data_IF_103986902066
#
_entry.id   IF_103986902066
#
_cell.length_a   1.000
_cell.length_b   1.000
_cell.length_c   1.000
_cell.angle_alpha   90.00
_cell.angle_beta   90.00
_cell.angle_gamma   90.00
#
_symmetry.space_group_name_H-M   'P 1'
#
loop_
_entity.id
_entity.type
_entity.pdbx_description
1 polymer ?
#
# COMPACT_ATOMS: atom_id res chain seq x y z
N UNK A 1 -18.20 5.18 19.82
CA UNK A 1 -16.58 4.03 19.86
C UNK A 1 -15.95 4.63 20.85
N UNK A 2 -16.09 5.64 21.72
CA UNK A 2 -15.38 6.35 22.53
C UNK A 2 -14.50 5.86 23.94
N UNK A 3 -14.91 4.51 23.97
CA UNK A 3 -13.73 3.51 25.16
C UNK A 3 -13.50 2.06 24.94
N UNK A 4 -13.30 2.05 23.32
CA UNK A 4 -13.21 0.84 23.36
C UNK A 4 -11.87 0.96 22.46
N UNK A 5 -10.69 -0.46 22.61
CA UNK A 5 -9.29 0.00 22.13
C UNK A 5 -9.57 -0.62 21.43
N UNK A 6 -10.22 -2.10 20.76
CA UNK A 6 -10.70 -2.96 19.67
C UNK A 6 -12.49 -2.73 19.64
N UNK A 7 -12.51 -3.60 18.41
CA UNK A 7 -13.83 -4.23 18.28
C UNK A 7 -13.82 -5.09 17.39
N UNK A 8 -14.25 -6.18 17.65
CA UNK A 8 -14.77 -7.48 16.52
C UNK A 8 -15.95 -7.60 15.97
N UNK A 9 -16.19 -8.14 14.67
CA UNK A 9 -17.59 -8.38 14.52
C UNK A 9 -17.11 -9.93 13.86
N UNK A 10 -18.67 -10.34 14.29
CA UNK A 10 -19.07 -12.19 13.93
C UNK A 10 -20.00 -12.16 12.66
N UNK A 11 -18.62 -12.91 11.65
CA UNK A 11 -19.39 -12.61 10.16
C UNK A 11 -19.45 -14.21 10.05
N UNK A 12 -21.10 -14.56 9.53
CA UNK A 12 -20.78 -16.16 9.54
C UNK A 12 -20.43 -16.26 7.62
N UNK A 13 -19.71 -17.55 7.55
CA UNK A 13 -18.85 -17.90 6.30
C UNK A 13 -19.35 -19.01 6.08
N UNK A 14 -19.75 -19.33 4.95
CA UNK A 14 -20.16 -20.35 4.38
C UNK A 14 -19.66 -21.25 3.88
N UNK A 15 -18.51 -22.42 4.23
CA UNK A 15 -17.57 -23.17 3.23
C UNK A 15 -17.95 -23.34 1.91
N UNK A 16 -17.21 -22.66 0.89
CA UNK A 16 -17.46 -23.02 -0.77
C UNK A 16 -17.15 -24.73 -0.86
N UNK A 17 -16.35 -25.09 -0.19
CA UNK A 17 -15.94 -26.63 -0.59
C UNK A 17 -17.46 -27.46 0.10
N UNK A 18 -17.92 -27.53 1.73
CA UNK A 18 -18.18 -28.63 2.31
C UNK A 18 -19.93 -27.97 2.68
N UNK A 19 -19.82 -26.57 2.55
CA UNK A 19 -21.09 -25.99 2.33
C UNK A 19 -21.84 -25.43 3.83
N UNK A 20 -20.95 -25.99 4.72
CA UNK A 20 -20.98 -26.14 6.05
C UNK A 20 -20.74 -24.25 6.70
N UNK A 21 -21.73 -23.95 8.00
CA UNK A 21 -21.64 -22.54 8.17
C UNK A 21 -20.65 -22.77 9.52
N UNK A 22 -19.76 -21.76 9.58
CA UNK A 22 -18.84 -21.23 10.66
C UNK A 22 -19.42 -19.56 11.45
N UNK A 23 -18.16 -19.23 11.80
CA UNK A 23 -18.57 -17.95 12.47
C UNK A 23 -16.70 -17.62 12.27
N UNK A 24 -16.94 -16.50 12.00
CA UNK A 24 -15.40 -15.65 11.80
C UNK A 24 -14.99 -14.89 12.80
N UNK A 25 -14.24 -14.43 13.30
CA UNK A 25 -14.28 -12.89 14.18
C UNK A 25 -13.28 -11.97 13.51
N UNK A 26 -13.92 -11.44 13.13
CA UNK A 26 -12.94 -10.24 11.87
C UNK A 26 -13.16 -9.46 13.39
N UNK A 27 -11.69 -8.16 12.72
CA UNK A 27 -11.42 -7.40 12.99
C UNK A 27 -11.86 -5.60 12.98
N UNK A 28 -13.27 -5.26 13.07
CA UNK A 28 -13.83 -3.86 12.85
C UNK A 28 -13.46 -2.62 12.51
N UNK A 29 -12.72 -2.72 14.11
CA UNK A 29 -12.37 -1.58 13.96
C UNK A 29 -10.75 -1.61 15.16
N UNK A 30 -9.46 -1.30 15.45
CA UNK A 30 -8.43 -0.82 16.38
C UNK A 30 -7.92 0.10 16.53
N UNK A 31 -7.71 0.32 17.54
CA UNK A 31 -6.89 1.78 18.13
C UNK A 31 -5.67 1.35 18.85
N UNK A 32 -4.38 1.35 17.60
CA UNK A 32 -3.27 0.77 17.70
C UNK A 32 -2.42 1.03 18.59
N UNK A 33 -2.72 2.60 19.11
CA UNK A 33 -2.07 3.26 20.68
C UNK A 33 -1.94 2.68 21.62
N UNK A 34 -3.93 2.18 21.81
CA UNK A 34 -4.30 1.26 23.02
C UNK A 34 -4.71 0.07 23.00
N UNK A 35 -4.49 -0.54 22.10
CA UNK A 35 -4.18 -2.33 21.84
C UNK A 35 -3.36 -2.26 20.97
N UNK A 36 -2.23 -3.09 21.58
CA UNK A 36 -1.02 -3.11 21.11
C UNK A 36 -0.93 -4.24 20.54
N UNK A 37 -1.68 -5.48 21.19
CA UNK A 37 -1.72 -6.91 20.72
C UNK A 37 -2.44 -7.15 19.44
N UNK A 38 -3.49 -6.55 19.33
CA UNK A 38 -4.15 -6.14 18.41
C UNK A 38 -3.73 -5.87 16.86
N UNK A 39 -3.25 -4.78 17.11
CA UNK A 39 -2.40 -4.21 15.78
C UNK A 39 -1.15 -4.68 15.90
N UNK A 40 -0.12 -5.32 16.53
CA UNK A 40 1.01 -6.35 16.04
C UNK A 40 -0.02 -7.56 15.30
N UNK A 41 -1.42 -8.07 15.55
CA UNK A 41 -2.31 -9.15 14.79
C UNK A 41 -2.25 -8.58 13.30
N UNK A 42 -3.05 -7.37 13.26
CA UNK A 42 -3.12 -6.38 11.65
C UNK A 42 -1.56 -6.72 10.95
N UNK A 43 -1.04 -6.08 11.58
CA UNK A 43 0.34 -6.03 10.88
C UNK A 43 1.36 -7.17 10.79
N UNK A 44 0.97 -8.03 11.74
CA UNK A 44 2.16 -9.64 10.75
C UNK A 44 1.20 -11.32 11.42
N UNK A 45 -0.12 -10.96 11.50
CA UNK A 45 -0.91 -11.78 10.95
C UNK A 45 -0.99 -12.50 10.06
N UNK A 46 -1.06 -13.31 9.40
CA UNK A 46 -0.81 -13.21 7.96
C UNK A 46 -2.30 -14.35 7.57
N UNK A 47 -3.18 -14.55 8.85
CA UNK A 47 -4.12 -15.43 8.88
C UNK A 47 -6.03 -14.80 9.56
N UNK A 48 -5.15 -13.00 9.30
CA UNK A 48 -6.04 -12.71 10.49
C UNK A 48 -7.06 -12.08 9.41
N UNK A 49 -7.71 -12.31 8.30
CA UNK A 49 -8.81 -12.59 7.15
C UNK A 49 -9.33 -13.73 6.38
N UNK A 50 -8.40 -14.96 7.02
CA UNK A 50 -8.58 -16.29 6.89
C UNK A 50 -9.24 -17.14 7.23
N UNK A 51 -10.18 -17.56 7.59
CA UNK A 51 -11.25 -18.83 8.20
C UNK A 51 -10.65 -20.28 7.84
N UNK A 52 -10.34 -21.00 8.01
CA UNK A 52 -10.26 -22.34 8.18
C UNK A 52 -11.35 -23.13 8.31
N UNK A 53 -12.24 -23.93 7.45
CA UNK A 53 -13.37 -24.78 7.93
C UNK A 53 -12.75 -25.86 8.78
N UNK A 54 -13.78 -25.93 9.80
CA UNK A 54 -13.34 -27.15 10.57
C UNK A 54 -13.68 -28.43 10.20
N UNK A 55 -14.56 -28.63 9.02
CA UNK A 55 -14.97 -29.45 8.34
C UNK A 55 -14.18 -30.44 7.17
N UNK A 56 -14.23 -29.56 6.53
CA UNK A 56 -12.51 -30.08 5.57
C UNK A 56 -11.39 -29.42 5.32
N UNK A 57 -11.03 -28.36 6.83
CA UNK A 57 -9.63 -27.76 6.77
C UNK A 57 -9.58 -26.83 5.17
N UNK A 58 -10.43 -26.30 4.33
CA UNK A 58 -10.53 -25.67 3.32
C UNK A 58 -10.46 -24.15 3.93
N UNK A 59 -9.51 -23.31 3.48
CA UNK A 59 -8.60 -21.75 4.11
C UNK A 59 -9.69 -20.88 2.97
N UNK A 60 -10.22 -20.01 3.83
CA UNK A 60 -11.32 -19.01 2.92
C UNK A 60 -10.70 -17.83 3.67
N UNK A 61 -10.65 -17.14 2.33
CA UNK A 61 -9.93 -15.53 2.56
C UNK A 61 -11.74 -14.77 2.89
N UNK A 62 -11.72 -14.01 3.80
CA UNK A 62 -12.87 -13.51 4.71
C UNK A 62 -12.74 -11.66 3.99
N UNK A 63 -13.44 -11.07 3.32
CA UNK A 63 -13.36 -9.90 2.65
C UNK A 63 -14.41 -8.98 3.65
N UNK A 64 -13.62 -7.83 4.48
CA UNK A 64 -14.32 -7.62 5.78
C UNK A 64 -13.78 -6.28 5.60
N UNK A 65 -14.48 -4.90 6.53
CA UNK A 65 -13.82 -3.65 6.23
C UNK A 65 -13.35 -4.00 7.67
N UNK A 66 -12.53 -2.62 7.79
CA UNK A 66 -11.80 -2.79 8.91
C UNK A 66 -11.31 -1.18 9.28
N UNK A 67 -11.07 -0.32 10.39
CA UNK A 67 -10.98 1.10 10.75
C UNK A 67 -9.55 0.72 12.07
N UNK A 68 -8.48 1.20 11.15
CA UNK A 68 -7.47 1.53 12.22
C UNK A 68 -7.22 2.88 12.63
N UNK A 69 -7.09 3.14 13.86
CA UNK A 69 -6.76 4.53 14.03
C UNK A 69 -5.46 4.32 15.22
N UNK A 70 -4.59 5.25 14.96
CA UNK A 70 -3.42 5.69 16.01
C UNK A 70 -3.92 7.30 16.61
N UNK A 71 -3.98 6.88 17.48
CA UNK A 71 -4.26 8.85 18.44
C UNK A 71 -2.54 9.34 18.57
N UNK A 72 -1.75 8.49 18.94
CA UNK A 72 -0.69 9.36 19.14
C UNK A 72 -0.04 9.98 17.98
N UNK A 73 0.09 9.55 16.59
CA UNK A 73 0.35 9.70 15.24
C UNK A 73 -0.54 10.46 14.83
N UNK A 74 -2.15 10.78 15.12
CA UNK A 74 -3.10 11.27 14.61
C UNK A 74 -3.22 10.76 12.94
N UNK A 75 -3.57 9.52 13.07
CA UNK A 75 -4.15 9.05 11.47
C UNK A 75 -5.01 8.09 11.65
N UNK A 76 -5.97 8.06 10.01
CA UNK A 76 -6.78 6.14 10.38
C UNK A 76 -6.50 6.13 8.78
N UNK A 77 -6.56 4.43 9.07
CA UNK A 77 -6.48 3.82 7.23
C UNK A 77 -8.03 3.17 7.55
N UNK A 78 -8.53 3.03 6.23
CA UNK A 78 -10.13 2.25 6.40
C UNK A 78 -9.53 0.90 5.26
N UNK A 79 -9.88 -0.49 5.99
CA UNK A 79 -9.69 -1.21 4.49
C UNK A 79 -11.20 -1.27 4.18
N UNK A 80 -11.05 -1.28 3.09
CA UNK A 80 -12.60 -1.63 2.25
C UNK A 80 -12.40 -2.43 0.94
N UNK A 81 -12.64 -4.07 0.61
CA UNK A 81 -11.68 -4.78 -0.16
C UNK A 81 -12.92 -4.36 -1.30
N UNK A 82 -14.20 -3.66 -1.30
CA UNK A 82 -15.00 -3.50 -2.87
C UNK A 82 -15.35 -2.39 -2.31
N UNK A 83 -15.59 -1.23 -3.91
CA UNK A 83 -16.22 -0.27 -3.83
C UNK A 83 -17.80 0.43 -3.24
N UNK A 84 -18.49 -0.99 -3.15
CA UNK A 84 -20.20 -1.43 -2.79
C UNK A 84 -19.89 -0.69 -1.17
N UNK A 85 -18.66 -1.66 -0.49
CA UNK A 85 -18.48 -0.88 0.99
C UNK A 85 -18.57 0.31 1.61
N UNK A 86 -16.93 0.95 0.45
CA UNK A 86 -16.72 2.53 0.55
C UNK A 86 -17.50 3.04 1.19
N UNK A 87 -18.20 3.87 0.15
CA UNK A 87 -19.42 5.04 0.42
C UNK A 87 -20.13 4.86 1.74
N UNK A 88 -20.58 3.79 2.18
CA UNK A 88 -21.16 3.68 3.05
C UNK A 88 -20.28 3.26 4.55
N UNK A 89 -19.04 2.74 4.55
CA UNK A 89 -18.49 2.53 5.82
C UNK A 89 -18.00 3.79 5.57
N UNK A 90 -17.15 4.66 4.91
CA UNK A 90 -16.58 6.10 4.65
C UNK A 90 -17.78 7.03 5.41
N UNK A 91 -19.11 7.07 5.33
CA UNK A 91 -20.12 8.04 5.86
C UNK A 91 -20.13 7.25 7.29
N UNK A 92 -20.31 6.49 7.67
CA UNK A 92 -20.69 5.90 9.06
C UNK A 92 -19.54 6.49 9.54
N UNK A 93 -18.04 6.42 9.73
CA UNK A 93 -16.91 6.58 10.11
C UNK A 93 -16.67 8.66 10.09
N UNK A 94 -17.30 8.71 9.35
CA UNK A 94 -17.65 10.16 9.03
C UNK A 94 -18.26 10.96 9.94
N UNK A 95 -19.51 10.28 9.90
CA UNK A 95 -20.88 10.47 10.59
C UNK A 95 -20.53 10.27 12.53
N UNK A 96 -19.70 9.63 12.41
CA UNK A 96 -19.44 9.11 13.97
C UNK A 96 -18.65 9.73 14.72
N UNK A 97 -16.98 9.85 14.01
CA UNK A 97 -15.65 9.44 14.24
C UNK A 97 -14.37 10.21 13.58
N UNK A 98 -14.44 10.77 12.35
CA UNK A 98 -13.54 11.43 11.81
C UNK A 98 -13.11 12.70 13.09
N UNK A 99 -12.45 12.03 13.43
CA UNK A 99 -11.46 13.49 14.29
C UNK A 99 -10.95 13.93 13.91
N UNK A 100 -11.41 15.59 14.07
CA UNK A 100 -10.79 16.82 13.49
C UNK A 100 -9.21 16.33 13.47
N UNK A 101 -9.02 16.76 12.69
CA UNK A 101 -6.88 16.93 12.48
C UNK A 101 -6.48 15.29 12.31
N UNK A 102 -6.70 14.63 11.66
CA UNK A 102 -6.16 13.24 11.55
C UNK A 102 -5.70 13.12 10.27
N UNK A 103 -4.89 12.40 9.90
CA UNK A 103 -4.76 12.07 8.62
C UNK A 103 -5.20 11.02 8.20
N UNK A 104 -6.40 10.68 7.14
CA UNK A 104 -7.30 9.72 6.86
C UNK A 104 -6.69 8.88 5.31
N UNK A 105 -6.88 7.46 5.21
CA UNK A 105 -6.48 6.54 4.04
C UNK A 105 -7.41 5.89 3.88
N UNK A 106 -7.55 5.23 2.63
CA UNK A 106 -8.17 4.08 2.17
C UNK A 106 -7.19 3.12 1.40
N UNK A 107 -7.59 2.14 1.85
CA UNK A 107 -6.96 1.10 1.63
C UNK A 107 -8.13 -0.25 1.22
N UNK A 108 -7.29 -1.02 0.00
CA UNK A 108 -8.11 -2.23 -0.68
C UNK A 108 -8.08 -3.51 -0.25
N UNK A 109 -6.57 -3.77 -0.15
CA UNK A 109 -5.98 -5.19 0.58
C UNK A 109 -5.44 -4.94 1.99
N UNK A 110 -4.98 -6.21 2.47
CA UNK A 110 -4.71 -5.93 3.64
C UNK A 110 -2.96 -5.78 3.72
N UNK A 111 -2.69 -5.91 2.57
CA UNK A 111 -0.91 -5.53 2.25
C UNK A 111 -0.95 -3.79 2.69
N UNK A 112 -1.96 -3.64 1.65
CA UNK A 112 -2.09 -2.18 1.48
C UNK A 112 -2.53 -1.64 2.83
N UNK A 113 -2.78 -1.78 3.65
CA UNK A 113 -3.71 -1.17 4.84
C UNK A 113 -2.29 -1.33 5.82
N UNK A 114 -1.57 -2.69 5.40
CA UNK A 114 -0.09 -2.42 7.22
C UNK A 114 0.49 -1.56 6.64
N UNK A 115 0.79 -1.58 5.05
CA UNK A 115 1.29 -0.49 4.40
C UNK A 115 1.36 1.15 4.68
N UNK A 116 0.14 1.26 4.68
CA UNK A 116 -0.13 2.83 4.97
C UNK A 116 -0.07 2.89 6.89
N UNK A 117 -0.32 1.85 7.49
CA UNK A 117 -0.57 1.88 8.94
C UNK A 117 1.02 2.03 9.27
N UNK A 118 2.29 1.01 9.02
CA UNK A 118 3.40 1.21 9.19
C UNK A 118 4.14 2.56 8.62
N UNK A 119 4.06 2.82 7.55
CA UNK A 119 4.44 4.52 7.12
C UNK A 119 3.71 5.79 8.38
N UNK A 120 2.69 5.91 8.19
CA UNK A 120 1.78 6.97 8.94
C UNK A 120 2.36 6.62 10.62
N UNK A 121 2.68 5.69 10.98
CA UNK A 121 3.17 5.30 12.69
C UNK A 121 4.79 6.17 12.44
N UNK A 122 5.22 5.39 11.77
CA UNK A 122 6.58 5.88 11.31
C UNK A 122 6.65 7.45 10.54
N UNK A 123 5.62 8.41 10.69
CA UNK A 123 5.66 9.70 10.32
C UNK A 123 6.27 10.00 8.74
N UNK A 124 5.85 8.92 7.92
CA UNK A 124 6.25 9.17 6.32
C UNK A 124 5.36 9.82 5.94
N UNK A 125 5.65 10.30 4.31
CA UNK A 125 4.76 10.40 3.63
C UNK A 125 4.56 9.28 2.99
N UNK A 126 3.40 8.73 2.78
CA UNK A 126 2.94 7.37 1.58
C UNK A 126 3.07 7.79 0.38
N UNK A 127 2.96 8.94 -0.08
CA UNK A 127 2.51 9.26 -1.22
C UNK A 127 3.79 9.33 -2.13
N UNK A 128 5.40 9.39 -1.24
CA UNK A 128 6.77 9.38 -2.04
C UNK A 128 7.02 7.78 -2.07
N UNK A 129 6.20 6.88 -1.50
CA UNK A 129 6.61 5.39 -1.56
C UNK A 129 5.75 5.08 -2.79
N UNK A 130 4.78 5.33 -2.94
CA UNK A 130 3.68 5.12 -4.00
C UNK A 130 4.19 5.63 -5.72
N UNK A 131 4.65 6.27 -5.74
CA UNK A 131 5.56 7.52 -6.96
C UNK A 131 6.76 6.37 -6.95
N UNK A 132 7.20 6.20 -6.03
CA UNK A 132 8.61 5.38 -6.21
C UNK A 132 8.33 4.03 -6.97
N UNK A 133 7.11 3.21 -6.42
CA UNK A 133 6.36 1.84 -6.84
C UNK A 133 5.93 2.13 -8.16
N UNK A 134 5.03 2.95 -8.60
CA UNK A 134 5.12 3.44 -9.85
C UNK A 134 5.63 3.43 -10.90
N UNK A 135 6.85 4.65 -10.02
CA UNK A 135 7.99 4.65 -10.92
C UNK A 135 8.73 3.90 -11.97
N UNK A 136 9.09 2.84 -10.07
CA UNK A 136 10.08 1.27 -10.62
C UNK A 136 8.89 0.36 -11.53
N UNK A 137 7.48 0.16 -11.53
CA UNK A 137 6.96 -0.36 -12.74
C UNK A 137 6.97 -0.28 -13.80
N UNK A 138 6.76 0.93 -13.90
CA UNK A 138 6.72 1.66 -15.53
C UNK A 138 8.41 1.37 -16.31
N UNK A 139 8.87 1.02 -15.52
CA UNK A 139 10.25 0.55 -15.74
C UNK A 139 10.57 -0.84 -16.52
N UNK A 140 9.64 -1.56 -15.55
CA UNK A 140 9.70 -3.11 -15.78
C UNK A 140 8.86 -3.23 -17.40
N UNK A 141 9.50 -4.43 -17.99
CA UNK A 141 9.25 -4.54 -19.94
C UNK A 141 8.10 -4.92 -19.75
N UNK A 142 7.04 -4.90 -20.92
CA UNK A 142 5.37 -4.74 -20.80
C UNK A 142 5.21 -6.43 -20.48
N UNK A 143 6.20 -7.32 -20.84
CA UNK A 143 6.27 -9.15 -20.72
C UNK A 143 5.72 -9.08 -19.29
N UNK A 144 6.64 -8.55 -18.45
CA UNK A 144 6.55 -8.55 -17.00
C UNK A 144 5.65 -8.08 -16.24
N UNK A 145 5.23 -6.94 -16.81
CA UNK A 145 3.67 -6.53 -15.97
C UNK A 145 2.93 -7.17 -16.19
N UNK A 146 2.49 -8.12 -16.74
CA UNK A 146 1.38 -9.27 -16.61
C UNK A 146 1.56 -10.26 -15.09
N UNK A 147 2.92 -10.54 -15.50
CA UNK A 147 3.64 -11.32 -14.12
C UNK A 147 3.36 -10.83 -13.04
N UNK A 148 3.58 -9.08 -12.81
CA UNK A 148 4.05 -8.67 -11.47
C UNK A 148 3.19 -7.42 -11.89
N UNK A 149 1.80 -7.10 -11.56
CA UNK A 149 1.18 -6.18 -11.79
C UNK A 149 1.10 -5.36 -10.48
N UNK A 150 0.60 -4.31 -11.06
CA UNK A 150 0.86 -2.89 -10.52
C UNK A 150 0.39 -3.05 -8.78
N UNK A 151 -0.59 -3.62 -8.87
CA UNK A 151 -1.74 -3.80 -7.43
C UNK A 151 -0.74 -4.70 -6.48
N UNK A 152 -0.10 -5.36 -7.22
CA UNK A 152 0.88 -6.76 -6.45
C UNK A 152 2.46 -5.91 -5.54
N UNK A 153 2.66 -4.67 -6.02
CA UNK A 153 3.78 -4.01 -5.74
C UNK A 153 3.89 -3.29 -4.24
N UNK A 154 4.65 -3.61 -3.37
CA UNK A 154 4.25 -3.88 -2.25
C UNK A 154 5.76 -2.90 -1.87
N UNK A 155 6.02 -2.13 -0.52
CA UNK A 155 7.31 -1.61 0.33
C UNK A 155 7.22 -3.02 1.68
N UNK A 156 8.12 -4.00 1.32
CA UNK A 156 8.28 -4.36 2.77
C UNK A 156 9.29 -3.25 3.87
N UNK A 157 9.07 -3.41 5.13
CA UNK A 157 9.67 -2.41 6.20
C UNK A 157 10.46 -3.76 7.23
N UNK A 158 10.43 -5.15 6.64
CA UNK A 158 11.14 -5.90 7.69
C UNK A 158 10.39 -6.24 8.90
N UNK A 159 10.60 -7.71 9.07
CA UNK A 159 9.88 -8.16 10.74
C UNK A 159 10.02 -7.45 11.94
N UNK A 160 9.53 -7.45 12.94
CA UNK A 160 8.56 -5.92 14.21
C UNK A 160 10.37 -6.56 15.04
N UNK A 161 10.97 -5.81 14.98
CA UNK A 161 12.68 -6.13 16.22
C UNK A 161 13.58 -6.07 15.42
N UNK A 162 13.47 -6.15 14.05
CA UNK A 162 14.92 -5.74 13.21
C UNK A 162 14.63 -4.30 13.27
N UNK A 163 15.30 -3.10 13.49
CA UNK A 163 15.26 -1.74 13.30
C UNK A 163 16.01 -1.65 12.14
N UNK A 164 15.46 -2.24 11.36
CA UNK A 164 16.52 -1.93 10.14
C UNK A 164 15.95 -1.06 8.60
N UNK A 165 16.49 0.13 9.00
CA UNK A 165 15.78 1.34 7.95
C UNK A 165 15.92 0.91 6.44
N UNK A 166 16.70 -0.16 6.21
CA UNK A 166 16.19 -1.01 4.66
C UNK A 166 14.96 -1.41 4.57
N UNK A 167 14.35 -0.92 3.42
CA UNK A 167 13.34 -1.33 2.43
C UNK A 167 13.56 -2.09 1.18
N UNK A 168 12.41 -2.83 1.23
CA UNK A 168 12.18 -3.26 0.09
C UNK A 168 11.39 -2.78 -1.34
N UNK A 169 11.35 -3.33 -2.25
CA UNK A 169 10.95 -2.66 -3.22
C UNK A 169 9.96 -4.36 -3.78
N UNK A 170 8.96 -4.97 -2.99
CA UNK A 170 8.52 -6.25 -3.97
C UNK A 170 7.49 -6.21 -4.95
N UNK A 171 7.77 -7.15 -5.74
CA UNK A 171 6.86 -7.49 -7.07
C UNK A 171 6.42 -8.97 -7.13
N UNK A 172 4.78 -8.60 -6.13
CA UNK A 172 4.46 -10.39 -6.11
C UNK A 172 4.17 -11.14 -7.73
N UNK A 173 4.57 -12.16 -7.47
CA UNK A 173 4.36 -13.00 -8.93
C UNK A 173 2.98 -13.29 -9.00
N UNK A 174 1.85 -13.02 -9.70
CA UNK A 174 0.30 -12.85 -10.05
C UNK A 174 0.31 -14.42 -10.53
N UNK A 175 1.13 -15.21 -10.95
CA UNK A 175 1.10 -16.33 -11.70
C UNK A 175 1.66 -17.82 -10.55
N UNK A 176 2.16 -17.18 -9.29
CA UNK A 176 2.38 -18.34 -8.47
C UNK A 176 2.44 -17.77 -6.96
N UNK A 177 1.60 -18.43 -6.14
CA UNK A 177 1.42 -17.78 -5.10
C UNK A 177 2.68 -18.14 -4.24
N UNK A 178 2.62 -16.81 -2.96
CA UNK A 178 4.08 -16.54 -2.41
C UNK A 178 5.30 -16.43 -2.96
N UNK A 179 5.28 -15.97 -3.99
CA UNK A 179 6.57 -15.88 -4.84
C UNK A 179 6.73 -14.75 -5.42
N UNK A 180 7.68 -14.17 -5.41
CA UNK A 180 7.95 -12.88 -5.89
C UNK A 180 9.36 -12.33 -6.02
N UNK A 181 9.73 -11.18 -6.37
CA UNK A 181 10.98 -10.71 -6.48
C UNK A 181 10.98 -9.18 -5.32
N UNK A 182 12.44 -9.16 -4.96
CA UNK A 182 12.30 -8.33 -3.66
C UNK A 182 13.59 -7.42 -4.64
N UNK A 183 13.66 -5.89 -4.13
CA UNK A 183 14.83 -4.94 -4.42
C UNK A 183 15.00 -4.10 -3.40
N UNK A 184 15.85 -3.96 -3.03
CA UNK A 184 16.71 -2.71 -1.33
C UNK A 184 16.61 -1.80 -2.46
N UNK A 185 15.89 -0.87 -1.85
CA UNK A 185 15.38 0.40 -1.65
C UNK A 185 16.20 1.51 -0.85
N UNK A 186 17.10 2.17 -1.98
CA UNK A 186 18.58 2.96 -1.32
C UNK A 186 18.12 4.63 -0.58
N UNK A 187 18.68 4.91 0.19
CA UNK A 187 18.18 5.84 0.44
C UNK A 187 18.55 7.31 -0.16
N UNK A 188 19.53 7.29 -1.37
CA UNK A 188 19.49 7.99 -2.16
C UNK A 188 18.34 7.75 -3.20
N UNK A 189 17.76 6.83 -3.59
CA UNK A 189 16.55 6.91 -4.28
C UNK A 189 15.32 7.45 -3.81
N UNK A 190 15.50 6.87 -2.51
CA UNK A 190 14.15 8.02 -1.68
C UNK A 190 14.46 9.36 -1.62
N UNK A 191 15.13 9.34 -1.07
CA UNK A 191 15.30 11.01 -1.41
C UNK A 191 15.76 12.03 -2.17
N UNK A 192 15.68 11.02 -3.34
CA UNK A 192 15.86 12.29 -4.88
C UNK A 192 14.26 11.54 -5.05
N UNK A 193 13.69 10.51 -4.99
CA UNK A 193 12.15 10.61 -4.76
C UNK A 193 11.33 11.81 -4.32
N UNK A 194 11.65 11.68 -3.14
CA UNK A 194 11.46 13.13 -2.41
C UNK A 194 11.44 14.28 -2.61
N UNK A 195 12.73 15.14 -3.14
CA UNK A 195 13.45 16.08 -3.60
C UNK A 195 12.69 16.51 -4.69
N UNK A 196 12.16 15.27 -6.06
CA UNK A 196 11.57 15.75 -7.07
C UNK A 196 10.10 16.12 -6.87
N UNK A 197 9.39 15.10 -6.03
CA UNK A 197 7.53 14.86 -6.01
C UNK A 197 7.40 15.75 -4.84
N UNK A 198 7.79 16.09 -4.11
CA UNK A 198 7.39 17.09 -2.64
C UNK A 198 7.07 18.49 -3.34
N UNK A 199 7.75 19.05 -4.17
CA UNK A 199 7.35 20.02 -4.48
C UNK A 199 5.67 20.04 -5.36
N UNK A 200 5.27 18.78 -6.07
CA UNK A 200 3.98 19.03 -6.50
C UNK A 200 3.08 18.21 -5.85
N UNK A 201 3.73 17.48 -5.21
CA UNK A 201 2.67 16.57 -3.77
C UNK A 201 2.05 17.54 -2.85
N UNK A 202 3.02 19.05 -2.32
CA UNK A 202 2.53 19.87 -1.61
C UNK A 202 1.51 20.89 -2.58
N UNK A 203 1.43 21.14 -3.94
CA UNK A 203 0.20 21.50 -4.74
C UNK A 203 -1.13 20.94 -4.98
N UNK A 204 -0.76 19.70 -4.55
CA UNK A 204 -2.38 18.71 -4.48
C UNK A 204 -2.47 18.38 -2.47
N UNK A 205 -2.34 19.73 -2.37
CA UNK A 205 -2.65 19.70 -0.49
C UNK A 205 -4.06 19.35 -0.17
N UNK A 206 -5.07 19.45 -0.87
CA UNK A 206 -6.26 18.68 -0.64
C UNK A 206 -6.29 16.99 -0.94
N UNK A 207 -5.60 16.01 -0.16
CA UNK A 207 -6.29 15.25 0.25
C UNK A 207 -7.41 14.73 0.98
N UNK A 208 -8.66 14.30 0.27
CA UNK A 208 -10.19 14.17 1.16
C UNK A 208 -10.05 12.87 1.87
N UNK A 209 -10.21 13.01 3.58
CA UNK A 209 -10.77 12.38 4.19
C UNK A 209 -10.55 10.81 3.63
N UNK A 210 -9.85 9.69 3.57
CA UNK A 210 -10.11 8.67 3.24
C UNK A 210 -9.62 8.02 1.54
N UNK A 211 -8.74 9.45 1.04
CA UNK A 211 -8.86 8.90 -0.37
C UNK A 211 -7.96 7.50 -0.28
N UNK A 212 -7.88 7.00 -1.46
CA UNK A 212 -7.08 6.32 -2.17
C UNK A 212 -5.58 6.75 -2.31
N UNK A 213 -4.38 6.94 -1.52
CA UNK A 213 -3.29 6.99 -2.26
C UNK A 213 -2.40 5.62 -2.42
N UNK A 214 -2.89 5.14 -3.63
CA UNK A 214 -2.37 3.80 -4.26
C UNK A 214 -0.99 3.89 -5.04
N UNK A 215 -1.40 2.72 -5.91
CA UNK A 215 0.18 2.51 -6.91
C UNK A 215 -0.95 3.13 -8.27
N UNK A 216 -2.12 3.02 -8.29
CA UNK A 216 -3.03 3.55 -9.07
C UNK A 216 -2.84 4.80 -9.49
N UNK A 217 -3.13 5.41 -8.19
CA UNK A 217 -3.31 7.03 -7.84
C UNK A 217 -1.63 7.77 -8.18
N UNK A 218 -0.62 6.94 -7.79
CA UNK A 218 0.66 7.42 -8.28
C UNK A 218 0.87 7.31 -9.36
N UNK A 219 0.83 5.95 -9.95
CA UNK A 219 0.60 6.20 -11.94
C UNK A 219 0.04 7.50 -12.52
N UNK A 220 -0.82 7.61 -11.91
CA UNK A 220 -1.91 8.68 -12.46
C UNK A 220 -1.30 9.73 -12.67
N UNK A 221 -0.94 10.30 -11.15
CA UNK A 221 0.42 11.38 -11.22
C UNK A 221 1.17 11.12 -12.13
N UNK A 222 2.11 10.44 -12.13
CA UNK A 222 3.12 10.09 -12.63
C UNK A 222 3.14 10.48 -14.40
N UNK A 223 1.75 10.11 -14.85
CA UNK A 223 1.29 9.91 -16.01
C UNK A 223 1.50 11.44 -16.40
N UNK A 224 0.67 12.42 -15.91
CA UNK A 224 0.20 13.81 -15.68
C UNK A 224 1.67 14.54 -15.84
N UNK A 225 2.82 14.65 -14.60
CA UNK A 225 3.65 15.20 -14.64
C UNK A 225 4.77 14.70 -15.84
N UNK A 226 4.50 13.61 -15.86
CA UNK A 226 5.65 13.34 -17.73
C UNK A 226 5.22 13.81 -18.86
N UNK A 227 3.64 13.52 -19.07
CA UNK A 227 3.03 14.58 -20.21
C UNK A 227 3.26 16.36 -20.15
N UNK A 228 3.42 16.92 -18.37
CA UNK A 228 3.72 18.43 -18.48
C UNK A 228 5.24 18.48 -18.57
N UNK A 229 6.21 17.64 -18.73
CA UNK A 229 7.37 18.08 -18.35
C UNK A 229 7.97 17.61 -20.43
N UNK A 230 7.00 17.11 -20.84
CA UNK A 230 7.51 16.31 -22.19
C UNK A 230 6.87 18.06 -23.39
N UNK A 231 6.15 18.93 -22.61
CA UNK A 231 5.81 20.53 -23.19
C UNK A 231 7.08 20.94 -22.56
N UNK A 232 7.80 20.95 -21.81
CA UNK A 232 8.76 21.96 -21.67
C UNK A 232 9.88 20.83 -21.24
N UNK A 233 10.69 20.68 -22.25
CA UNK A 233 11.73 19.47 -22.07
C UNK A 233 13.21 19.99 -21.62
N UNK A 234 13.03 21.39 -20.88
CA UNK A 234 14.51 21.20 -20.03
C UNK A 234 13.93 21.78 -18.61
N UNK A 235 14.89 21.76 -17.17
CA UNK A 235 14.42 21.88 -16.28
C UNK A 235 14.22 20.56 -15.45
N UNK A 236 12.81 20.78 -15.28
CA UNK A 236 11.78 19.36 -14.53
C UNK A 236 12.00 18.49 -15.19
N UNK A 237 12.18 18.44 -16.38
CA UNK A 237 12.01 17.32 -17.30
C UNK A 237 13.51 16.49 -16.87
N UNK A 238 14.40 17.14 -16.87
CA UNK A 238 15.68 16.45 -16.82
C UNK A 238 15.80 15.77 -15.53
N UNK A 239 15.44 16.39 -14.43
CA UNK A 239 15.52 16.60 -12.86
C UNK A 239 14.72 14.55 -13.01
N UNK A 240 13.07 14.68 -13.91
CA UNK A 240 12.85 13.46 -14.15
C UNK A 240 13.76 12.39 -14.42
N UNK A 241 14.12 12.57 -15.70
CA UNK A 241 15.22 11.99 -16.64
C UNK A 241 16.39 10.90 -15.94
N UNK A 242 16.89 12.09 -14.70
CA UNK A 242 17.93 11.47 -13.69
C UNK A 242 17.42 10.49 -12.73
N UNK A 243 16.30 10.80 -12.20
CA UNK A 243 15.87 9.76 -11.62
C UNK A 243 14.99 8.52 -12.37
N UNK A 244 14.37 8.64 -13.26
CA UNK A 244 14.05 7.22 -13.64
C UNK A 244 15.73 6.42 -14.13
N UNK A 245 16.95 7.11 -14.56
CA UNK A 245 18.15 6.61 -14.84
C UNK A 245 18.47 6.11 -13.45
N UNK A 246 18.11 6.66 -11.92
CA UNK A 246 18.77 6.32 -10.98
C UNK A 246 18.00 5.18 -10.44
N UNK A 247 16.32 4.83 -10.93
CA UNK A 247 15.68 3.99 -10.40
C UNK A 247 15.73 2.35 -10.97
N UNK A 248 16.20 2.76 -12.65
CA UNK A 248 16.77 1.47 -13.19
C UNK A 248 18.05 1.23 -12.87
N UNK A 249 19.05 1.86 -12.43
CA UNK A 249 20.57 1.38 -12.33
C UNK A 249 20.43 1.17 -10.87
N UNK A 250 19.53 1.36 -9.86
CA UNK A 250 19.66 0.54 -8.71
C UNK A 250 18.70 -0.32 -8.21
N UNK A 251 17.62 0.13 -8.74
CA UNK A 251 16.41 -0.89 -8.48
C UNK A 251 16.87 -2.35 -9.68
N UNK A 252 17.35 -2.16 -10.46
CA UNK A 252 17.60 -3.49 -11.72
C UNK A 252 18.44 -3.35 -12.71
N UNK A 253 19.58 -2.41 -12.24
CA UNK A 253 20.91 -2.55 -12.17
C UNK A 253 21.01 -2.84 -14.12
N UNK A 254 20.56 -1.57 -14.55
CA UNK A 254 20.48 -1.38 -15.78
C UNK A 254 20.52 0.27 -16.26
N UNK A 255 20.86 1.11 -17.06
CA UNK A 255 21.30 2.31 -17.53
C UNK A 255 19.78 2.49 -18.66
N UNK A 256 18.68 2.93 -18.04
CA UNK A 256 17.75 3.69 -19.44
C UNK A 256 18.50 4.85 -19.91
N UNK A 257 18.52 4.25 -21.10
CA UNK A 257 18.96 4.57 -22.59
C UNK A 257 17.72 5.59 -22.90
N UNK A 258 17.81 6.72 -23.64
CA UNK A 258 16.77 7.24 -24.17
C UNK A 258 16.03 6.58 -25.38
N UNK A 259 16.55 5.65 -26.18
CA UNK A 259 15.88 5.06 -26.62
C UNK A 259 16.06 3.41 -26.21
N UNK A 260 15.66 2.71 -26.65
CA UNK A 260 15.40 1.35 -26.45
C UNK A 260 16.16 0.43 -26.88
N UNK A 261 17.01 -0.59 -26.24
CA UNK A 261 17.47 -1.98 -26.32
C UNK A 261 18.13 -2.37 -24.90
N UNK A 262 17.14 -3.47 -24.09
CA UNK A 262 17.46 -4.39 -22.97
C UNK A 262 18.69 -5.14 -23.13
N UNK A 263 19.73 -4.87 -22.18
CA UNK A 263 20.73 -6.09 -21.59
C UNK A 263 20.06 -7.42 -20.85
N UNK A 264 20.06 -8.45 -21.51
CA UNK A 264 19.54 -9.55 -21.20
C UNK A 264 20.33 -9.79 -19.60
N UNK A 265 19.69 -9.51 -18.84
CA UNK A 265 18.82 -10.55 -17.47
C UNK A 265 18.05 -9.67 -16.63
N UNK A 266 16.85 -10.62 -16.18
CA UNK A 266 15.98 -10.88 -15.76
C UNK A 266 14.81 -10.60 -16.92
#
# INVERSE_FOLDING_TARGET
>A
MKEASSCKEQIEVTCPICREKGMFSGVSFCNGSRDRAMRKRILYDENLFFYTCPQCAETIRVDMTGLYCDDDHRFMVCLHPSEQLQTQYEALVAAKEIRKNYRCRSARTWGEWREKIVEMETSRDDRWYEVLKAGAYRLLKPELRRQYPLAMCHIDYGAEGERTEQRNLVFLDATKAGEGVSYVISERILQQTKDIFSPILQQIQTVKPFSFIDAEWADALLTEVLRAAAKQPHGYAELLGYWIQCVGAEIFHYHVRGEAEPVEKL
#
